data_IF_529094679354
#
_entry.id   IF_529094679354
#
_cell.length_a   1.000
_cell.length_b   1.000
_cell.length_c   1.000
_cell.angle_alpha   90.00
_cell.angle_beta   90.00
_cell.angle_gamma   90.00
#
_symmetry.space_group_name_H-M   'P 1'
#
loop_
_entity.id
_entity.type
_entity.pdbx_description
1 polymer ?
#
# COMPACT_ATOMS: atom_id res chain seq x y z
N UNK A 1 -24.60 -30.13 -22.60
CA UNK A 1 -24.53 -28.90 -21.70
C UNK A 1 -22.63 -28.32 -21.30
N UNK A 2 -22.46 -27.13 -21.90
CA UNK A 2 -21.23 -26.92 -21.65
C UNK A 2 -21.14 -26.90 -20.05
N UNK A 3 -19.95 -27.32 -19.25
CA UNK A 3 -19.62 -27.36 -17.95
C UNK A 3 -18.95 -25.82 -17.89
N UNK A 4 -19.29 -24.57 -17.42
CA UNK A 4 -18.79 -23.26 -17.30
C UNK A 4 -17.51 -23.20 -16.13
N UNK A 5 -15.98 -24.10 -16.83
CA UNK A 5 -15.09 -23.62 -15.79
C UNK A 5 -15.28 -22.63 -14.68
N UNK A 6 -15.91 -22.90 -13.32
CA UNK A 6 -15.50 -22.10 -12.39
C UNK A 6 -14.28 -21.17 -12.67
N UNK A 7 -14.10 -20.16 -12.91
CA UNK A 7 -12.97 -19.33 -12.27
C UNK A 7 -12.30 -19.30 -11.08
N UNK A 8 -11.17 -20.54 -10.86
CA UNK A 8 -10.99 -20.45 -9.51
C UNK A 8 -10.35 -19.31 -9.28
N UNK A 9 -10.95 -18.29 -8.16
CA UNK A 9 -10.08 -16.76 -8.00
C UNK A 9 -9.07 -17.57 -7.68
N UNK A 10 -7.88 -17.43 -8.37
CA UNK A 10 -6.85 -17.61 -7.62
C UNK A 10 -6.54 -17.15 -6.65
N UNK A 11 -5.88 -17.65 -5.32
CA UNK A 11 -5.72 -16.57 -3.91
C UNK A 11 -4.94 -15.58 -4.39
N UNK A 12 -4.79 -14.93 -4.33
CA UNK A 12 -3.68 -13.71 -4.17
C UNK A 12 -2.84 -13.94 -3.28
N UNK A 13 -1.60 -13.76 -4.72
CA UNK A 13 -0.10 -14.00 -4.25
C UNK A 13 0.34 -13.61 -3.03
N UNK A 14 -0.51 -12.79 -2.13
CA UNK A 14 -0.16 -12.52 -0.69
C UNK A 14 -1.46 -12.07 0.06
N UNK A 15 -1.20 -11.71 1.10
CA UNK A 15 -2.39 -11.70 2.41
C UNK A 15 -2.81 -9.88 2.08
N UNK A 16 -3.52 -9.65 2.62
CA UNK A 16 -3.38 -7.88 2.62
C UNK A 16 -2.41 -7.36 3.53
N UNK A 17 -1.67 -6.25 2.98
CA UNK A 17 -0.42 -5.81 3.39
C UNK A 17 -1.08 -5.12 5.02
N UNK A 18 0.15 -5.34 5.74
CA UNK A 18 -0.28 -4.51 7.35
C UNK A 18 1.11 -3.67 7.62
N UNK A 19 1.95 -3.76 7.06
CA UNK A 19 3.45 -3.30 7.49
C UNK A 19 4.15 -2.82 6.51
N UNK A 20 5.22 -1.69 6.29
CA UNK A 20 6.00 -1.90 5.25
C UNK A 20 7.15 -1.17 5.84
N UNK A 21 8.34 -1.82 5.63
CA UNK A 21 9.72 -1.27 6.01
C UNK A 21 10.12 -0.88 4.81
N UNK A 22 10.65 0.65 4.60
CA UNK A 22 11.21 1.43 3.92
C UNK A 22 13.01 1.43 4.27
N UNK A 23 13.69 0.70 3.83
CA UNK A 23 15.34 1.34 3.83
C UNK A 23 15.96 2.51 2.90
N UNK A 24 16.76 3.19 3.62
CA UNK A 24 17.46 4.11 2.71
C UNK A 24 18.32 3.36 1.42
N UNK A 25 18.44 3.60 0.23
CA UNK A 25 19.35 3.56 -0.93
C UNK A 25 19.75 4.46 -1.76
N UNK A 26 21.15 4.40 -2.34
CA UNK A 26 21.46 5.32 -2.95
C UNK A 26 20.93 5.90 -4.52
N UNK A 27 20.69 4.60 -5.15
CA UNK A 27 20.30 4.10 -6.15
C UNK A 27 18.91 3.57 -6.39
N UNK A 28 18.45 2.64 -5.49
CA UNK A 28 17.31 1.93 -5.13
C UNK A 28 16.77 1.89 -4.02
N UNK A 29 15.63 2.23 -3.62
CA UNK A 29 15.44 2.26 -2.16
C UNK A 29 14.81 0.44 -1.73
N UNK A 30 15.21 -0.21 -1.13
CA UNK A 30 14.62 -1.04 -0.50
C UNK A 30 13.28 -1.24 0.53
N UNK A 31 12.46 -2.13 -0.11
CA UNK A 31 11.54 -2.39 0.87
C UNK A 31 10.70 -3.52 1.23
N UNK A 32 10.76 -3.67 2.47
CA UNK A 32 9.82 -5.20 2.78
C UNK A 32 8.45 -4.62 3.36
N UNK A 33 7.60 -5.60 2.75
CA UNK A 33 6.10 -5.30 3.38
C UNK A 33 5.59 -6.72 4.22
N UNK A 34 4.68 -7.17 4.85
CA UNK A 34 4.25 -7.70 5.95
C UNK A 34 2.72 -7.66 5.55
N UNK A 35 1.86 -8.81 5.04
CA UNK A 35 0.71 -9.33 5.11
C UNK A 35 0.49 -9.77 6.05
N UNK A 36 -0.93 -10.02 6.21
CA UNK A 36 -1.78 -10.48 7.57
C UNK A 36 -1.35 -12.80 7.21
N UNK A 37 -1.08 -12.87 6.60
CA UNK A 37 -1.11 -14.39 6.32
C UNK A 37 0.28 -14.92 6.64
N UNK A 38 1.06 -14.67 7.04
CA UNK A 38 2.53 -14.24 7.46
C UNK A 38 3.04 -14.12 6.16
N UNK A 39 2.40 -13.87 5.19
CA UNK A 39 3.17 -13.70 3.85
C UNK A 39 3.88 -12.36 4.13
N UNK A 40 5.10 -12.42 3.32
CA UNK A 40 6.29 -11.21 3.39
C UNK A 40 6.71 -11.37 2.11
N UNK A 41 6.79 -9.62 1.33
CA UNK A 41 7.48 -9.71 0.04
C UNK A 41 8.15 -8.16 0.18
N UNK A 42 9.52 -8.55 -0.41
CA UNK A 42 10.93 -7.83 -0.69
C UNK A 42 10.49 -7.10 -2.13
N UNK A 43 10.64 -5.67 -2.33
CA UNK A 43 10.61 -5.20 -3.54
C UNK A 43 11.63 -3.73 -3.11
N UNK A 44 11.92 -2.96 -4.50
CA UNK A 44 12.72 -2.05 -4.36
C UNK A 44 11.96 -0.91 -5.46
N UNK A 45 12.52 0.47 -5.12
CA UNK A 45 12.06 1.37 -6.20
C UNK A 45 13.39 1.92 -6.58
N UNK A 46 13.40 2.36 -7.85
CA UNK A 46 14.13 3.01 -8.31
C UNK A 46 13.61 4.36 -8.59
N UNK A 47 14.41 5.12 -7.99
CA UNK A 47 14.12 6.78 -7.55
C UNK A 47 15.12 7.37 -7.96
N UNK A 48 15.29 8.67 -8.26
CA UNK A 48 16.32 9.63 -8.82
C UNK A 48 16.89 9.88 -7.67
N UNK A 49 18.38 10.28 -8.19
CA UNK A 49 19.23 10.50 -6.55
C UNK A 49 18.84 11.82 -5.90
N UNK A 50 17.89 12.80 -6.42
CA UNK A 50 17.55 13.95 -5.68
C UNK A 50 15.61 13.63 -5.30
N UNK A 51 15.12 12.21 -5.48
CA UNK A 51 14.27 12.04 -4.64
C UNK A 51 13.84 12.62 -3.10
N UNK A 52 13.14 13.01 -2.90
CA UNK A 52 12.78 13.53 -1.31
C UNK A 52 12.33 12.22 -0.78
N UNK A 53 12.66 11.72 0.49
CA UNK A 53 11.68 10.64 1.00
C UNK A 53 10.27 10.71 0.84
N UNK A 54 9.37 11.83 0.60
CA UNK A 54 7.94 11.65 0.59
C UNK A 54 7.63 11.62 -0.88
N UNK A 55 8.59 11.29 -1.76
CA UNK A 55 8.21 10.79 -3.24
C UNK A 55 8.52 9.74 -3.32
N UNK A 56 9.71 8.93 -2.02
CA UNK A 56 9.92 7.42 -2.45
C UNK A 56 8.53 6.93 -1.58
N UNK A 57 8.42 7.23 -0.51
CA UNK A 57 7.35 6.84 0.09
C UNK A 57 5.84 6.79 -0.88
N UNK A 58 5.64 7.92 -1.36
CA UNK A 58 4.70 8.11 -2.43
C UNK A 58 4.57 6.78 -3.51
N UNK A 59 5.59 6.91 -4.48
CA UNK A 59 5.95 5.54 -4.41
C UNK A 59 5.76 4.02 -4.34
N UNK A 60 6.19 3.66 -3.67
CA UNK A 60 5.58 2.67 -2.78
C UNK A 60 4.08 2.53 -2.53
N UNK A 61 3.58 3.64 -1.50
CA UNK A 61 2.32 3.59 -1.82
C UNK A 61 1.16 3.00 -2.44
N UNK A 62 1.67 4.16 -3.83
CA UNK A 62 1.08 3.82 -4.91
C UNK A 62 0.75 2.33 -5.57
N UNK A 63 2.10 2.04 -5.46
CA UNK A 63 2.29 0.04 -5.85
C UNK A 63 1.74 -0.61 -4.74
N UNK A 64 1.54 0.08 -3.78
CA UNK A 64 1.10 -1.09 -2.67
C UNK A 64 -0.53 -0.99 -2.58
N UNK A 65 -1.11 0.31 -3.20
CA UNK A 65 -2.34 0.32 -2.98
C UNK A 65 -2.59 -0.51 -4.34
N UNK A 66 -2.47 0.16 -5.73
CA UNK A 66 -2.79 -0.72 -6.59
C UNK A 66 -2.60 -2.27 -6.84
N UNK A 67 -1.62 -2.97 -6.31
CA UNK A 67 -1.45 -4.41 -6.05
C UNK A 67 -2.14 -4.75 -4.78
N UNK A 68 -2.71 -3.76 -3.91
CA UNK A 68 -3.61 -4.50 -3.02
C UNK A 68 -5.09 -4.51 -3.36
N UNK A 69 -5.62 -3.36 -4.48
CA UNK A 69 -6.49 -3.23 -4.81
C UNK A 69 -6.88 -4.05 -6.20
N UNK A 70 -5.85 -4.62 -6.64
CA UNK A 70 -6.46 -5.63 -8.06
C UNK A 70 -6.07 -6.90 -7.66
N UNK A 71 -5.54 -7.21 -6.29
CA UNK A 71 -5.53 -9.05 -5.30
C UNK A 71 -6.71 -8.76 -4.30
N UNK A 72 -7.15 -8.14 -3.78
CA UNK A 72 -7.85 -8.43 -2.60
C UNK A 72 -8.98 -6.92 -3.19
N UNK A 73 -9.24 -5.98 -3.62
CA UNK A 73 -9.87 -5.02 -4.43
C UNK A 73 -10.59 -4.12 -2.79
N UNK A 74 -9.05 -3.87 -1.88
CA UNK A 74 -9.68 -3.34 -0.96
C UNK A 74 -8.56 -1.73 -0.82
N UNK A 75 -8.80 -0.70 -0.81
CA UNK A 75 -7.89 0.08 -0.54
C UNK A 75 -7.38 0.33 0.69
N UNK A 76 -6.03 0.63 1.00
CA UNK A 76 -5.41 1.55 1.86
C UNK A 76 -4.62 2.37 1.90
N UNK A 77 -4.62 2.76 2.96
CA UNK A 77 -3.54 4.07 3.48
C UNK A 77 -2.51 3.62 4.96
N UNK A 78 -1.79 4.33 4.25
CA UNK A 78 -0.02 4.13 5.24
C UNK A 78 0.08 5.62 5.77
N UNK A 79 0.56 4.91 7.08
CA UNK A 79 0.93 5.73 8.00
C UNK A 79 2.47 5.61 7.93
N UNK A 80 2.95 6.57 7.53
CA UNK A 80 4.64 6.45 7.83
C UNK A 80 5.42 6.60 9.53
N UNK A 81 6.05 6.47 10.09
CA UNK A 81 7.09 7.05 11.00
C UNK A 81 8.43 6.22 10.63
N UNK A 82 9.28 6.83 11.45
CA UNK A 82 10.84 6.78 11.67
C UNK A 82 11.10 6.27 12.14
N UNK A 83 11.75 4.43 12.17
CA UNK A 83 12.17 3.79 12.69
C UNK A 83 13.34 3.26 13.22
N UNK A 84 14.01 4.22 12.08
CA UNK A 84 16.00 4.42 12.56
C UNK A 84 15.97 5.86 12.23
N UNK A 85 17.61 6.21 12.02
CA UNK A 85 18.16 7.27 11.54
C UNK A 85 17.91 7.27 9.88
N UNK A 86 17.82 5.94 9.01
CA UNK A 86 17.95 5.18 7.73
C UNK A 86 16.77 4.34 7.48
N UNK A 87 15.75 3.97 8.15
CA UNK A 87 14.25 3.63 7.75
C UNK A 87 13.56 3.93 8.71
N UNK A 88 12.00 3.67 7.80
CA UNK A 88 11.11 4.05 7.94
C UNK A 88 9.71 3.04 7.58
N UNK A 89 8.84 2.42 8.62
CA UNK A 89 7.81 2.22 8.94
C UNK A 89 6.55 2.80 8.57
N UNK A 90 5.86 1.99 7.62
CA UNK A 90 4.58 2.35 7.50
C UNK A 90 3.35 1.51 8.03
N UNK A 91 2.70 1.69 9.04
CA UNK A 91 1.94 0.86 9.37
C UNK A 91 0.43 1.26 8.13
N UNK A 92 0.44 0.14 7.46
CA UNK A 92 -1.37 0.18 6.84
C UNK A 92 -2.32 -0.36 7.33
N UNK A 93 -3.26 0.52 6.67
CA UNK A 93 -4.72 0.89 7.45
C UNK A 93 -5.32 0.39 5.96
N UNK A 94 -6.70 -0.22 6.39
CA UNK A 94 -8.04 -0.54 4.89
C UNK A 94 -8.88 0.97 5.08
N UNK A 95 -8.66 1.89 4.10
CA UNK A 95 -9.66 2.34 3.94
C UNK A 95 -11.11 1.61 3.52
N UNK A 96 -12.18 1.36 4.73
CA UNK A 96 -13.18 0.84 4.11
C UNK A 96 -14.46 2.60 3.80
N UNK A 97 -15.13 2.35 2.56
CA UNK A 97 -15.31 2.85 1.66
C UNK A 97 -16.17 4.20 3.17
N UNK A 98 -16.66 3.42 3.75
CA UNK A 98 -17.86 4.33 4.65
C UNK A 98 -16.93 5.44 5.51
N UNK A 99 -15.43 5.70 5.64
CA UNK A 99 -14.62 6.61 5.89
C UNK A 99 -14.13 7.82 4.96
N UNK A 100 -14.91 7.11 3.29
CA UNK A 100 -14.46 8.35 2.33
C UNK A 100 -15.97 9.22 2.55
N UNK A 101 -15.94 10.08 3.73
CA UNK A 101 -16.58 11.43 4.10
C UNK A 101 -16.74 12.48 2.65
N UNK A 102 -18.02 12.90 1.77
CA UNK A 102 -17.88 13.64 1.03
C UNK A 102 -17.67 14.96 1.74
N UNK A 103 -16.40 15.79 1.48
CA UNK A 103 -16.20 17.29 1.77
C UNK A 103 -17.35 18.22 1.52
N UNK A 104 -18.22 18.12 1.23
CA UNK A 104 -19.66 19.07 0.75
C UNK A 104 -20.98 18.85 1.56
N UNK A 105 -20.97 19.94 2.62
CA UNK A 105 -22.16 20.54 2.81
C UNK A 105 -21.80 22.44 3.73
N UNK A 106 -21.36 22.96 2.53
CA UNK A 106 -21.71 24.58 3.05
C UNK A 106 -22.74 24.71 3.72
N UNK A 107 -22.43 26.17 4.50
CA UNK A 107 -23.54 26.20 5.31
C UNK A 107 -24.88 27.24 4.92
N UNK A 108 -25.92 26.69 5.53
CA UNK A 108 -27.11 27.74 5.25
C UNK A 108 -27.38 27.94 6.73
N UNK A 109 -27.37 29.15 6.54
CA UNK A 109 -27.44 29.91 8.39
C UNK A 109 -28.96 30.66 7.90
N UNK A 110 -29.93 30.22 8.45
CA UNK A 110 -31.74 31.03 8.40
C UNK A 110 -31.36 31.75 10.26
#
# INVERSE_FOLDING_TARGET
MARRPKTKKKRPPFGIPKEIILLTGQDVWPYTFIADDAGRGCGKVPVPADATLEEVQTAIFTQLADLTRIFHGVEIEVEWSSLTSDSWVGHIRRVTVEDQAPPDAVPEAG
#
